data_IF_736627417487
#
_entry.id   IF_736627417487
#
_cell.length_a   1.000
_cell.length_b   1.000
_cell.length_c   1.000
_cell.angle_alpha   90.00
_cell.angle_beta   90.00
_cell.angle_gamma   90.00
#
_symmetry.space_group_name_H-M   'P 1'
#
loop_
_entity.id
_entity.type
_entity.pdbx_description
1 polymer ?
#
# COMPACT_ATOMS: atom_id res chain seq x y z
N UNK A 1 4.83 5.98 -14.74
CA UNK A 1 5.68 7.19 -13.51
C UNK A 1 6.95 6.83 -13.31
N UNK A 2 7.24 5.79 -12.86
CA UNK A 2 8.52 5.05 -12.50
C UNK A 2 9.97 5.28 -12.72
N UNK A 3 10.27 6.10 -13.95
CA UNK A 3 11.31 6.58 -14.35
C UNK A 3 11.27 8.19 -13.53
N UNK A 4 10.45 8.62 -13.45
CA UNK A 4 9.77 10.03 -12.68
C UNK A 4 10.29 9.99 -11.46
N UNK A 5 9.42 9.25 -10.76
CA UNK A 5 10.25 8.88 -9.00
C UNK A 5 11.09 8.82 -8.78
N UNK A 6 12.14 7.88 -9.58
CA UNK A 6 13.37 7.66 -9.22
C UNK A 6 14.53 8.28 -9.65
N UNK A 7 14.01 9.11 -10.40
CA UNK A 7 14.99 11.17 -10.97
C UNK A 7 14.43 11.67 -9.70
N UNK A 8 13.49 11.77 -9.49
CA UNK A 8 13.35 12.53 -8.06
C UNK A 8 13.38 12.14 -6.53
N UNK A 9 13.58 11.11 -6.79
CA UNK A 9 14.07 10.24 -5.24
C UNK A 9 15.88 10.60 -5.23
N UNK A 10 16.29 10.90 -6.60
CA UNK A 10 18.30 10.59 -6.91
C UNK A 10 18.43 12.03 -6.57
N UNK A 11 17.48 12.76 -6.97
CA UNK A 11 17.67 14.25 -6.73
C UNK A 11 17.43 14.85 -5.08
N UNK A 12 17.31 13.68 -4.28
CA UNK A 12 17.06 14.50 -3.05
C UNK A 12 18.14 13.88 -2.35
N UNK A 13 18.89 14.91 -0.95
CA UNK A 13 19.80 14.18 -0.47
C UNK A 13 19.24 12.88 0.07
N UNK A 14 20.56 11.92 -0.16
CA UNK A 14 20.91 10.68 0.20
C UNK A 14 20.60 10.13 1.89
N UNK A 15 19.24 9.75 1.95
CA UNK A 15 18.95 9.75 3.42
C UNK A 15 19.88 8.21 4.07
N UNK A 16 20.42 7.92 5.36
CA UNK A 16 20.61 6.86 5.91
C UNK A 16 20.01 5.95 5.72
N UNK A 17 20.34 4.30 5.28
CA UNK A 17 19.38 3.03 5.58
C UNK A 17 18.49 2.70 7.05
N UNK A 18 17.50 2.86 6.58
CA UNK A 18 16.48 2.61 7.92
C UNK A 18 16.20 1.25 8.38
N UNK A 19 17.44 1.24 9.87
CA UNK A 19 17.67 -0.31 10.01
C UNK A 19 16.21 -0.70 11.46
N UNK A 20 15.27 -0.87 11.78
CA UNK A 20 14.14 -0.79 12.16
C UNK A 20 14.89 -2.35 13.24
N UNK A 21 14.78 -1.76 14.49
CA UNK A 21 14.44 -3.31 15.48
C UNK A 21 13.60 -4.18 15.20
N UNK A 22 13.72 -5.72 14.76
CA UNK A 22 12.12 -6.57 14.85
C UNK A 22 11.30 -6.42 15.62
N UNK A 23 10.03 -6.80 15.72
CA UNK A 23 9.24 -6.93 16.52
C UNK A 23 9.55 -7.40 17.28
N UNK A 24 8.93 -7.57 19.24
CA UNK A 24 9.21 -8.35 19.66
C UNK A 24 8.65 -10.20 19.29
N UNK A 25 7.59 -10.02 18.54
CA UNK A 25 7.16 -11.24 18.23
C UNK A 25 6.78 -10.98 16.85
N UNK A 26 5.89 -12.29 16.37
CA UNK A 26 5.87 -12.16 14.88
C UNK A 26 4.32 -12.56 14.92
N UNK A 27 3.43 -11.67 16.11
CA UNK A 27 2.07 -12.05 16.08
C UNK A 27 1.72 -11.16 14.58
N UNK A 28 0.53 -11.28 14.49
CA UNK A 28 0.19 -10.23 12.93
C UNK A 28 -0.25 -8.56 13.75
N UNK A 29 -0.48 -8.21 15.32
CA UNK A 29 -0.59 -7.04 15.59
C UNK A 29 1.19 -6.67 16.02
N UNK A 30 1.62 -7.45 16.26
CA UNK A 30 3.33 -6.88 16.33
C UNK A 30 4.03 -6.31 15.06
N UNK A 31 3.52 -7.29 14.07
CA UNK A 31 4.16 -7.03 12.88
C UNK A 31 3.32 -5.88 12.58
N UNK A 32 2.21 -5.65 12.05
CA UNK A 32 1.52 -4.26 11.85
C UNK A 32 1.79 -3.04 12.11
N UNK A 33 2.01 -3.05 13.88
CA UNK A 33 2.46 -1.98 14.68
C UNK A 33 3.90 -1.71 13.87
N UNK A 34 4.99 -2.91 14.02
CA UNK A 34 6.75 -2.27 13.21
C UNK A 34 6.01 -1.64 12.23
N UNK A 35 5.31 -2.83 11.25
CA UNK A 35 4.95 -2.27 9.41
C UNK A 35 4.72 -0.83 9.50
N UNK A 36 4.14 -0.74 10.89
CA UNK A 36 3.29 0.95 11.00
C UNK A 36 4.49 2.40 11.05
N UNK A 37 5.79 1.76 11.53
CA UNK A 37 6.57 2.90 11.51
C UNK A 37 7.46 2.89 10.97
N UNK A 38 7.55 2.13 9.82
CA UNK A 38 8.89 1.93 8.27
C UNK A 38 8.63 2.81 7.59
N UNK A 39 9.28 3.34 6.92
CA UNK A 39 9.36 4.31 5.90
C UNK A 39 8.95 3.93 4.31
N UNK A 40 8.65 4.18 3.44
CA UNK A 40 9.04 3.83 1.85
C UNK A 40 9.50 5.13 1.32
N UNK A 41 10.50 5.06 1.51
CA UNK A 41 11.62 5.93 0.37
C UNK A 41 11.11 6.70 -0.99
N UNK A 42 10.42 6.22 -1.75
CA UNK A 42 9.84 6.33 -3.12
C UNK A 42 8.46 7.13 -2.68
N UNK A 43 8.03 7.12 -1.80
CA UNK A 43 6.39 7.38 -1.15
C UNK A 43 6.90 9.05 -1.51
N UNK A 44 7.27 9.48 -0.94
CA UNK A 44 7.66 11.47 -1.16
C UNK A 44 7.62 11.72 -2.65
N UNK A 45 8.61 11.57 -3.16
CA UNK A 45 9.01 11.40 -4.88
C UNK A 45 8.04 10.89 -5.63
N UNK A 46 7.02 9.72 -5.54
CA UNK A 46 5.57 9.31 -6.09
C UNK A 46 4.81 10.37 -5.70
N UNK A 47 4.50 10.91 -4.41
CA UNK A 47 3.63 11.94 -4.39
C UNK A 47 3.38 13.11 -5.27
N UNK A 48 5.18 13.66 -5.52
CA UNK A 48 5.44 14.64 -5.80
C UNK A 48 4.69 14.72 -7.74
N UNK A 49 5.00 13.41 -8.05
CA UNK A 49 4.97 13.33 -9.47
C UNK A 49 3.39 12.73 -9.89
N UNK A 50 2.83 11.74 -9.14
CA UNK A 50 1.38 11.10 -9.08
C UNK A 50 0.56 12.06 -7.65
N UNK A 51 -0.04 12.75 -7.62
CA UNK A 51 -0.76 13.07 -6.64
C UNK A 51 -2.09 12.65 -6.31
N UNK A 52 -2.74 11.67 -7.41
CA UNK A 52 -3.42 11.03 -6.52
C UNK A 52 -3.65 9.69 -5.99
N UNK A 53 -2.19 9.14 -5.67
CA UNK A 53 -1.56 8.28 -4.99
C UNK A 53 -1.88 8.70 -3.28
N UNK A 54 -1.57 10.22 -3.18
CA UNK A 54 -2.37 11.03 -1.69
C UNK A 54 -3.33 10.57 -1.62
N UNK A 55 -4.72 10.79 -2.57
CA UNK A 55 -6.25 10.06 -2.72
C UNK A 55 -6.33 9.03 -2.82
N UNK A 56 -5.77 7.88 -3.20
CA UNK A 56 -5.63 6.70 -3.02
C UNK A 56 -5.31 6.39 -1.42
N UNK A 57 -4.32 6.77 -0.90
CA UNK A 57 -3.75 6.31 0.42
C UNK A 57 -4.83 6.94 1.82
N UNK A 58 -5.48 7.77 1.51
CA UNK A 58 -6.27 8.74 1.85
C UNK A 58 -7.84 8.05 2.31
N UNK A 59 -8.11 7.63 1.25
CA UNK A 59 -9.25 6.84 1.18
C UNK A 59 -9.25 5.30 1.02
N UNK A 60 -8.17 4.63 1.10
CA UNK A 60 -7.58 3.29 2.10
C UNK A 60 -7.71 3.49 3.45
N UNK A 61 -7.27 4.65 3.57
CA UNK A 61 -6.62 4.71 5.39
C UNK A 61 -8.54 5.12 5.90
N UNK A 62 -9.51 5.75 5.12
CA UNK A 62 -10.52 6.10 5.80
C UNK A 62 -12.04 4.75 5.44
N UNK A 63 -10.94 3.71 4.92
CA UNK A 63 -11.77 2.20 4.24
C UNK A 63 -12.33 1.40 5.94
N UNK A 64 -13.33 1.04 6.40
CA UNK A 64 -13.84 0.12 7.42
C UNK A 64 -12.72 -1.07 7.47
N UNK A 65 -11.98 -0.96 8.73
CA UNK A 65 -11.41 -1.93 9.16
C UNK A 65 -9.77 -2.21 8.46
N UNK A 66 -9.48 -0.98 7.88
CA UNK A 66 -7.89 -1.10 7.14
C UNK A 66 -6.89 -0.86 8.10
N UNK A 67 -6.45 -1.58 8.82
CA UNK A 67 -5.40 -1.64 9.57
C UNK A 67 -3.95 -0.91 9.49
N UNK A 68 -3.25 -1.10 7.97
CA UNK A 68 -2.30 -0.73 7.60
C UNK A 68 -2.79 -0.07 6.33
N UNK A 69 -2.41 0.50 5.43
CA UNK A 69 -2.51 1.29 4.26
C UNK A 69 -0.86 1.84 4.22
N UNK A 70 -0.27 1.13 2.75
CA UNK A 70 0.95 1.76 1.92
C UNK A 70 0.94 1.68 0.05
N UNK A 71 1.80 2.52 -0.48
CA UNK A 71 2.15 2.86 -1.30
C UNK A 71 3.16 1.28 -2.12
N UNK A 72 2.92 0.83 -3.05
CA UNK A 72 3.71 -0.53 -3.14
C UNK A 72 4.89 -0.03 -4.47
N UNK A 73 6.03 -0.64 -4.08
CA UNK A 73 6.97 -0.05 -4.81
C UNK A 73 6.90 1.41 -5.26
N UNK A 74 7.55 2.18 -6.41
CA UNK A 74 7.18 3.14 -6.90
C UNK A 74 6.18 3.85 -7.40
N UNK A 75 4.76 2.90 -6.71
CA UNK A 75 3.50 2.92 -7.02
C UNK A 75 2.84 3.56 -8.85
N UNK A 76 1.62 3.39 -9.14
CA UNK A 76 0.56 4.25 -8.28
C UNK A 76 -0.09 3.50 -7.35
N UNK A 77 0.17 2.39 -7.26
CA UNK A 77 -0.43 1.32 -6.50
C UNK A 77 -0.68 1.00 -4.91
N UNK A 78 -1.44 1.09 -4.00
CA UNK A 78 -1.47 1.05 -3.18
C UNK A 78 -2.76 0.36 -2.48
N UNK A 79 -2.02 -0.45 -1.15
CA UNK A 79 -2.42 -1.32 -0.77
C UNK A 79 -2.95 -1.11 0.45
N UNK A 80 -4.32 -2.25 0.79
CA UNK A 80 -4.29 -2.12 2.59
C UNK A 80 -4.45 -3.67 3.28
N UNK A 81 -3.89 -3.56 4.87
CA UNK A 81 -3.93 -4.97 4.74
C UNK A 81 -5.25 -4.91 5.75
N UNK A 82 -5.90 -5.87 6.45
CA UNK A 82 -7.00 -6.32 6.73
C UNK A 82 -7.24 -7.55 7.24
N UNK A 83 -8.00 -7.34 8.60
CA UNK A 83 -7.85 -9.00 9.33
C UNK A 83 -8.74 -10.01 8.75
N UNK A 84 -9.50 -9.80 7.65
CA UNK A 84 -10.27 -11.17 6.75
C UNK A 84 -10.52 -10.39 6.02
N UNK A 85 -11.21 -11.24 4.93
CA UNK A 85 -11.27 -11.49 3.93
C UNK A 85 -12.66 -10.33 3.39
N UNK A 86 -13.69 -10.49 3.78
CA UNK A 86 -14.99 -10.03 4.27
C UNK A 86 -14.64 -8.59 4.48
N UNK A 87 -13.63 -7.83 5.19
CA UNK A 87 -13.43 -6.63 5.41
C UNK A 87 -12.50 -6.27 3.73
N UNK A 88 -11.77 -7.15 3.65
CA UNK A 88 -11.02 -6.70 2.37
C UNK A 88 -11.99 -6.13 1.51
N UNK A 89 -13.12 -6.98 1.05
CA UNK A 89 -13.95 -6.74 -0.09
C UNK A 89 -14.84 -5.78 0.12
N UNK A 90 -15.47 -5.33 1.63
CA UNK A 90 -16.25 -4.20 2.30
C UNK A 90 -15.14 -2.96 1.95
N UNK A 91 -14.25 -2.86 1.90
CA UNK A 91 -13.12 -1.80 1.35
C UNK A 91 -12.99 -1.60 0.21
N UNK A 92 -13.12 -2.51 -0.87
CA UNK A 92 -12.88 -2.48 -2.41
C UNK A 92 -14.23 -1.86 -2.62
N UNK A 93 -15.56 -1.84 -2.08
CA UNK A 93 -17.05 -1.62 -2.56
C UNK A 93 -16.66 -0.31 -1.80
N UNK A 94 -15.95 0.35 -0.62
CA UNK A 94 -16.02 1.67 -0.39
C UNK A 94 -15.00 2.31 -1.36
N UNK A 95 -14.31 1.68 -1.94
CA UNK A 95 -13.67 2.50 -2.67
C UNK A 95 -13.56 2.86 -4.25
N UNK A 96 -15.17 1.90 -4.85
CA UNK A 96 -15.44 2.18 -5.86
C UNK A 96 -15.33 3.23 -6.60
N UNK A 97 -14.87 3.80 -7.53
CA UNK A 97 -15.33 5.46 -7.95
C UNK A 97 -14.81 5.42 -9.43
N UNK A 98 -15.10 6.20 -10.58
CA UNK A 98 -14.70 6.28 -11.92
C UNK A 98 -13.38 6.33 -11.73
N UNK A 99 -12.53 5.83 -12.67
CA UNK A 99 -11.20 5.90 -12.88
C UNK A 99 -10.28 5.01 -12.18
N UNK A 100 -10.90 4.48 -11.14
CA UNK A 100 -10.19 3.15 -10.06
C UNK A 100 -10.24 1.32 -10.44
N UNK A 101 -9.33 1.24 -9.60
CA UNK A 101 -9.29 0.00 -10.18
C UNK A 101 -9.51 -0.68 -8.24
N UNK A 102 -9.75 -1.73 -8.02
CA UNK A 102 -9.78 -2.29 -6.61
C UNK A 102 -9.84 -4.13 -6.58
N UNK A 103 -8.52 -4.99 -6.07
CA UNK A 103 -8.77 -6.36 -5.96
C UNK A 103 -8.78 -6.81 -4.81
N UNK A 104 -9.50 -7.34 -3.73
CA UNK A 104 -9.33 -7.85 -2.65
C UNK A 104 -8.57 -9.29 -3.10
N UNK A 105 -7.69 -9.67 -2.19
CA UNK A 105 -6.71 -10.53 -2.31
C UNK A 105 -6.90 -10.98 -0.90
N UNK A 106 -6.41 -12.85 -0.66
CA UNK A 106 -5.38 -13.31 0.45
C UNK A 106 -3.89 -13.40 0.63
N UNK A 107 -3.35 -12.64 1.31
CA UNK A 107 -1.57 -13.05 1.43
C UNK A 107 -1.85 -14.62 1.74
N UNK A 108 -0.54 -15.14 0.40
CA UNK A 108 -0.19 -16.49 0.41
C UNK A 108 -1.16 -17.52 -0.20
N UNK A 109 -2.50 -17.29 -0.59
CA UNK A 109 -3.46 -17.66 -1.08
C UNK A 109 -2.21 -18.33 -2.72
N UNK A 110 -2.68 -19.80 -2.92
CA UNK A 110 -2.34 -20.42 -4.08
C UNK A 110 -2.90 -19.58 -5.07
N UNK A 111 -2.04 -18.61 -6.43
CA UNK A 111 -2.44 -18.38 -7.48
C UNK A 111 -3.70 -19.04 -8.01
N UNK A 112 -4.85 -17.96 -7.79
CA UNK A 112 -6.28 -18.05 -8.21
C UNK A 112 -5.87 -17.69 -9.77
N UNK A 113 -6.07 -18.51 -11.01
CA UNK A 113 -6.04 -18.00 -11.92
C UNK A 113 -7.51 -16.57 -12.31
N UNK A 114 -6.52 -15.97 -13.40
CA UNK A 114 -7.80 -14.42 -13.47
C UNK A 114 -8.74 -15.16 -13.58
N UNK A 115 -9.75 -14.54 -13.38
CA UNK A 115 -11.48 -14.79 -14.27
C UNK A 115 -11.32 -14.06 -15.30
N UNK A 116 -12.26 -14.72 -16.35
CA UNK A 116 -12.20 -14.42 -17.90
C UNK A 116 -12.79 -13.23 -17.40
N UNK A 117 -13.31 -11.80 -17.46
CA UNK A 117 -13.53 -10.82 -17.94
C UNK A 117 -14.13 -11.58 -19.34
N UNK A 118 -16.08 -11.46 -19.06
CA UNK A 118 -16.37 -11.82 -19.72
C UNK A 118 -17.11 -9.99 -20.22
#
# INVERSE_FOLDING_TARGET
>A
PTGAVYRAYDAAPAAGADRPTPPDDWSVASVIDWLSAQRNDLEAPALSVTPGIAEALAAMRAAPGCRLTRMSGSGATVFGLFDDRAAAIEAAFALDRPGWWSRPVVLGAPDIEPRSVI
#
